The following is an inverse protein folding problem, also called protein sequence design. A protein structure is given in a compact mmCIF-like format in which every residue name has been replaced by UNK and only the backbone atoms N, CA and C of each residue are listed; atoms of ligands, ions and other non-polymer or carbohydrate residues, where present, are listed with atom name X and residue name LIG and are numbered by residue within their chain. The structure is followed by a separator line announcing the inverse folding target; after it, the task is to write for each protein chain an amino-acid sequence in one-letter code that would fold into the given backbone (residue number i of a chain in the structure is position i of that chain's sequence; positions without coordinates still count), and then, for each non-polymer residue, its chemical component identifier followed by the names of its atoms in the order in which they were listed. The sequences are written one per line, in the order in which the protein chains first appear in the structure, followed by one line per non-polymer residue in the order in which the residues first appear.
data_IF_249942139344
#
_entry.id   IF_249942139344
#
_cell.length_a   1.000
_cell.length_b   1.000
_cell.length_c   1.000
_cell.angle_alpha   90.00
_cell.angle_beta   90.00
_cell.angle_gamma   90.00
#
_symmetry.space_group_name_H-M   'P 1'
#
loop_
_entity.id
_entity.type
_entity.pdbx_description
1 polymer ?
#
# COMPACT_ATOMS: atom_id res chain seq x y z
N UNK A 1 7.56 -8.35 -10.97
CA UNK A 1 7.32 -9.89 -11.08
C UNK A 1 6.19 -10.64 -11.21
N UNK A 2 5.06 -10.62 -10.39
CA UNK A 2 4.12 -11.19 -10.75
C UNK A 2 3.74 -11.53 -12.60
N UNK A 3 3.40 -10.33 -12.89
CA UNK A 3 2.93 -9.73 -14.18
C UNK A 3 4.10 -9.83 -15.25
N UNK A 4 5.40 -9.65 -14.88
CA UNK A 4 6.53 -9.81 -15.75
C UNK A 4 6.61 -11.34 -16.19
N UNK A 5 6.58 -12.41 -14.90
CA UNK A 5 6.73 -14.03 -15.31
C UNK A 5 5.51 -14.15 -15.79
N UNK A 6 4.33 -13.85 -15.68
CA UNK A 6 2.85 -14.35 -15.66
C UNK A 6 2.69 -15.69 -15.03
N UNK A 7 3.03 -15.21 -13.72
CA UNK A 7 3.12 -15.94 -12.61
C UNK A 7 1.02 -16.37 -12.75
N UNK A 8 0.89 -17.49 -12.42
CA UNK A 8 -0.59 -18.04 -12.24
C UNK A 8 -0.15 -19.31 -11.44
N UNK A 9 -1.22 -19.63 -10.20
CA UNK A 9 -1.82 -20.70 -9.57
C UNK A 9 -2.07 -20.17 -8.31
N UNK A 10 -2.45 -20.91 -7.23
CA UNK A 10 -3.07 -20.94 -6.29
C UNK A 10 -2.44 -19.89 -5.57
N UNK A 11 -0.78 -19.97 -5.45
CA UNK A 11 -0.03 -19.50 -4.25
C UNK A 11 0.36 -17.82 -5.19
N UNK A 12 0.23 -17.59 -6.44
CA UNK A 12 -0.56 -15.97 -7.05
C UNK A 12 -1.26 -15.65 -6.69
N UNK A 13 -2.69 -16.53 -6.43
CA UNK A 13 -3.91 -15.56 -6.15
C UNK A 13 -4.06 -15.59 -4.62
N UNK A 14 -3.53 -16.30 -3.66
CA UNK A 14 -3.36 -15.67 -2.31
C UNK A 14 -2.17 -14.78 -2.37
N UNK A 15 -1.35 -14.55 -2.69
CA UNK A 15 -0.20 -13.65 -2.54
C UNK A 15 -0.66 -12.44 -2.92
N UNK A 16 -1.76 -12.09 -3.78
CA UNK A 16 -2.16 -10.76 -4.66
C UNK A 16 -3.41 -10.74 -3.46
N UNK A 17 -3.96 -11.52 -3.28
CA UNK A 17 -5.59 -11.35 -2.15
C UNK A 17 -4.94 -10.95 -0.92
N UNK A 18 -3.71 -11.18 -0.31
CA UNK A 18 -3.51 -11.26 0.96
C UNK A 18 -2.47 -9.60 0.83
N UNK A 19 -2.09 -9.34 -0.42
CA UNK A 19 -1.51 -7.92 -0.07
C UNK A 19 -2.33 -6.91 -0.34
N UNK A 20 -3.22 -6.81 -1.52
CA UNK A 20 -4.65 -5.58 -1.51
C UNK A 20 -5.30 -5.77 -0.03
N UNK A 21 -5.47 -7.25 0.74
CA UNK A 21 -5.94 -6.78 2.23
C UNK A 21 -5.33 -6.52 3.20
N UNK A 22 -3.60 -6.17 2.86
CA UNK A 22 -2.83 -6.03 3.31
C UNK A 22 -2.52 -4.08 3.97
N UNK A 23 -2.52 -3.82 2.43
CA UNK A 23 -2.52 -2.58 2.40
C UNK A 23 -3.74 -1.77 3.08
N UNK A 24 -4.81 -2.12 2.97
CA UNK A 24 -5.99 -1.44 3.45
C UNK A 24 -5.73 -1.81 4.75
N UNK A 25 -5.68 -3.05 5.76
CA UNK A 25 -5.49 -2.63 7.10
C UNK A 25 -4.25 -1.84 7.34
N UNK A 26 -3.10 -1.97 6.61
CA UNK A 26 -1.89 -0.62 6.81
C UNK A 26 -2.61 0.43 7.43
N UNK A 27 -3.43 1.09 6.38
CA UNK A 27 -4.32 2.30 6.37
C UNK A 27 -4.92 2.44 7.30
N UNK A 28 -5.56 1.66 8.28
CA UNK A 28 -6.99 1.32 9.08
C UNK A 28 -5.75 1.76 10.69
N UNK A 29 -4.87 0.59 10.56
CA UNK A 29 -4.06 0.74 11.56
C UNK A 29 -3.38 1.86 11.91
N UNK A 30 -2.52 2.52 10.54
CA UNK A 30 -1.89 3.58 10.92
C UNK A 30 -2.55 4.96 10.74
N UNK A 31 -4.23 5.13 10.57
CA UNK A 31 -4.89 6.28 10.97
C UNK A 31 -5.57 6.32 12.36
N UNK A 32 -5.64 4.84 13.31
CA UNK A 32 -5.58 4.73 14.83
C UNK A 32 -4.19 4.78 15.76
N UNK A 33 -3.43 4.79 14.91
CA UNK A 33 -1.79 5.31 15.75
C UNK A 33 -1.20 6.31 15.31
N UNK A 34 -1.66 7.19 14.36
CA UNK A 34 -1.71 8.19 14.22
C UNK A 34 -2.27 9.18 14.85
N UNK A 35 -3.85 8.76 15.60
CA UNK A 35 -4.90 9.45 15.97
C UNK A 35 -4.27 9.28 17.59
N UNK A 36 -4.03 7.85 17.89
CA UNK A 36 -3.63 7.29 19.45
C UNK A 36 -2.16 8.54 19.88
N UNK A 37 -1.32 8.67 18.65
CA UNK A 37 0.42 9.25 19.24
C UNK A 37 -0.13 10.82 19.19
N UNK A 38 -1.56 11.43 18.50
CA UNK A 38 -1.62 12.97 18.82
C UNK A 38 -2.20 12.93 19.84
N UNK A 39 -2.82 12.11 20.63
CA UNK A 39 -3.39 12.38 21.70
C UNK A 39 -2.89 11.91 23.03
N UNK A 40 -1.62 11.38 22.96
CA UNK A 40 -0.28 10.73 23.76
C UNK A 40 0.25 12.12 23.47
N UNK A 41 0.33 12.98 23.03
CA UNK A 41 2.09 13.99 22.61
C UNK A 41 1.29 15.08 23.25
N UNK A 42 -0.26 15.59 22.72
CA UNK A 42 -0.59 16.81 22.87
C UNK A 42 -1.21 16.91 24.27
N UNK A 43 -0.54 15.94 25.28
CA UNK A 43 -1.00 16.10 26.32
C UNK A 43 -2.86 16.18 27.02
N UNK A 44 -3.39 15.55 26.54
CA UNK A 44 -4.90 16.44 26.81
C UNK A 44 -5.99 15.20 27.51
N UNK A 45 -6.20 15.79 28.40
CA UNK A 45 -7.37 15.19 29.77
C UNK A 45 -7.90 13.57 29.30
N UNK A 46 -8.15 12.76 30.27
CA UNK A 46 -8.74 11.44 30.31
C UNK A 46 -10.18 11.41 29.12
N UNK A 47 -11.05 12.64 28.94
CA UNK A 47 -11.89 12.75 28.45
C UNK A 47 -12.06 12.69 27.33
N UNK A 48 -10.90 13.15 26.85
CA UNK A 48 -10.75 13.14 25.22
C UNK A 48 -10.06 11.93 24.18
N UNK A 49 -9.33 10.79 24.94
CA UNK A 49 -8.72 9.72 24.12
C UNK A 49 -10.07 9.39 23.59
N UNK A 50 -11.46 9.29 24.30
CA UNK A 50 -12.77 8.42 23.48
C UNK A 50 -12.89 9.08 22.34
N UNK A 51 -12.89 10.61 22.69
CA UNK A 51 -13.27 11.88 21.37
C UNK A 51 -12.25 11.39 20.15
N UNK A 52 -10.39 11.03 20.56
CA UNK A 52 -10.08 11.05 19.51
C UNK A 52 -9.70 10.09 19.10
N UNK A 53 -10.30 8.40 19.30
CA UNK A 53 -10.59 7.17 18.71
C UNK A 53 -12.12 7.75 17.66
N UNK A 54 -12.83 8.05 18.44
CA UNK A 54 -14.18 8.22 17.82
C UNK A 54 -13.92 9.25 16.32
N UNK A 55 -13.11 10.02 16.24
CA UNK A 55 -12.57 10.91 16.04
C UNK A 55 -12.13 10.41 14.26
N UNK A 56 -10.88 9.15 14.72
CA UNK A 56 -10.49 8.58 13.93
C UNK A 56 -11.42 7.45 12.92
N UNK A 57 -12.27 6.85 14.12
CA UNK A 57 -13.65 6.13 13.11
C UNK A 57 -13.98 6.99 12.55
N UNK A 58 -14.62 7.82 12.79
CA UNK A 58 -15.22 9.08 11.53
C UNK A 58 -14.26 9.09 10.05
N UNK A 59 -13.03 9.67 10.85
CA UNK A 59 -12.22 9.78 9.32
C UNK A 59 -12.12 8.40 8.26
N UNK A 60 -12.02 7.36 9.19
CA UNK A 60 -12.40 5.94 8.21
C UNK A 60 -13.47 5.76 7.45
N UNK A 61 -14.19 5.55 8.26
CA UNK A 61 -15.33 5.17 8.06
C UNK A 61 -15.80 6.11 6.46
N UNK A 62 -15.84 7.65 7.27
CA UNK A 62 -16.02 8.98 6.20
C UNK A 62 -15.52 8.56 4.51
N UNK A 63 -13.72 8.49 4.85
CA UNK A 63 -13.28 7.94 3.87
C UNK A 63 -13.88 7.18 2.96
N UNK A 64 -13.86 5.98 3.45
CA UNK A 64 -14.42 4.58 2.69
C UNK A 64 -15.91 5.32 2.15
N UNK A 65 -16.53 5.98 2.72
CA UNK A 65 -17.73 6.32 1.79
C UNK A 65 -17.47 7.24 1.04
N UNK A 66 -16.92 7.93 1.11
CA UNK A 66 -16.70 9.14 0.22
C UNK A 66 -15.94 8.42 -1.39
N UNK A 67 -14.99 7.54 -0.79
CA UNK A 67 -14.73 6.44 -1.69
C UNK A 67 -15.81 5.77 -2.47
N UNK A 68 -16.35 5.35 -1.78
CA UNK A 68 -17.73 4.02 -2.54
C UNK A 68 -18.41 5.63 -3.14
N UNK A 69 -18.99 6.11 -2.70
CA UNK A 69 -20.42 7.12 -3.20
C UNK A 69 -19.41 7.42 -4.57
N UNK A 70 -18.06 7.99 -4.45
CA UNK A 70 -17.67 8.79 -6.04
C UNK A 70 -17.10 7.78 -7.08
N UNK A 71 -17.27 6.09 -6.60
CA UNK A 71 -16.78 5.47 -7.24
C UNK A 71 -18.53 4.77 -7.85
N UNK A 72 -19.37 5.43 -7.69
CA UNK A 72 -20.74 5.15 -7.33
C UNK A 72 -21.10 5.86 -8.48
N UNK A 73 -20.83 6.96 -8.59
CA UNK A 73 -20.95 8.20 -9.83
C UNK A 73 -19.87 7.84 -10.98
N UNK A 74 -18.96 7.66 -11.24
CA UNK A 74 -18.20 7.22 -11.61
C UNK A 74 -18.67 6.59 -13.33
N UNK A 75 -19.07 5.42 -13.21
CA UNK A 75 -19.77 4.76 -14.22
C UNK A 75 -21.06 5.16 -15.00
N UNK A 76 -21.45 6.18 -14.26
CA UNK A 76 -22.53 7.05 -14.78
C UNK A 76 -22.11 8.17 -16.28
N UNK A 77 -20.89 8.63 -16.04
CA UNK A 77 -20.30 9.28 -17.16
C UNK A 77 -19.66 8.47 -17.73
N UNK A 78 -18.98 7.23 -17.74
CA UNK A 78 -18.11 6.93 -18.52
C UNK A 78 -19.17 6.61 -20.09
N UNK A 79 -19.90 6.92 -20.01
CA UNK A 79 -21.10 6.59 -21.68
C UNK A 79 -20.85 7.42 -22.68
N UNK A 80 -20.40 8.94 -22.04
CA UNK A 80 -19.66 9.60 -22.76
C UNK A 80 -18.38 9.84 -23.40
N UNK A 81 -18.13 8.56 -22.58
CA UNK A 81 -16.38 8.59 -23.08
C UNK A 81 -15.73 7.51 -24.57
N UNK A 82 -15.43 8.07 -25.59
CA UNK A 82 -15.08 7.64 -26.51
C UNK A 82 -13.76 7.18 -27.20
N UNK A 83 -12.61 7.57 -26.27
CA UNK A 83 -11.21 7.75 -26.56
C UNK A 83 -10.63 6.66 -25.01
N UNK A 84 -9.49 6.19 -25.23
CA UNK A 84 -8.71 5.46 -23.78
C UNK A 84 -8.00 6.99 -23.17
N UNK A 85 -7.82 8.16 -24.14
CA UNK A 85 -7.16 9.54 -23.48
C UNK A 85 -8.65 10.15 -22.84
N UNK A 86 -9.09 9.69 -23.25
CA UNK A 86 -10.54 10.75 -22.57
C UNK A 86 -10.87 9.91 -21.21
N UNK A 87 -10.79 8.70 -21.34
CA UNK A 87 -11.21 7.94 -19.89
C UNK A 87 -10.16 8.17 -19.42
N UNK A 88 -8.73 8.11 -19.64
CA UNK A 88 -7.24 8.78 -18.54
C UNK A 88 -8.07 9.78 -17.96
N UNK A 89 -8.29 11.05 -18.84
CA UNK A 89 -8.72 11.83 -17.68
C UNK A 89 -9.74 11.83 -17.10
N UNK A 90 -10.64 11.48 -17.37
CA UNK A 90 -11.60 10.84 -16.50
C UNK A 90 -11.74 10.32 -15.09
N UNK A 91 -10.34 9.18 -15.53
CA UNK A 91 -10.13 8.42 -14.16
C UNK A 91 -9.16 8.72 -13.33
N UNK A 92 -8.50 10.00 -13.73
CA UNK A 92 -7.81 11.00 -13.09
C UNK A 92 -8.27 12.13 -12.44
N UNK A 93 -9.70 12.55 -12.98
CA UNK A 93 -10.64 13.52 -12.60
C UNK A 93 -10.88 13.01 -11.48
N UNK A 94 -11.53 11.94 -11.29
CA UNK A 94 -11.83 11.08 -9.98
C UNK A 94 -11.77 10.74 -8.83
N UNK A 95 -10.11 10.64 -9.51
CA UNK A 95 -9.02 10.50 -8.52
C UNK A 95 -8.52 11.79 -7.55
N UNK A 96 -8.28 13.21 -8.26
CA UNK A 96 -8.45 14.35 -7.78
C UNK A 96 -9.71 14.64 -7.21
N UNK A 97 -10.56 14.17 -7.29
CA UNK A 97 -12.24 14.91 -6.88
C UNK A 97 -11.94 14.14 -5.35
N UNK A 98 -12.02 13.01 -5.58
CA UNK A 98 -12.01 12.47 -4.35
C UNK A 98 -11.19 12.88 -3.10
N UNK A 99 -9.37 13.11 -3.83
CA UNK A 99 -8.38 13.22 -2.92
C UNK A 99 -9.00 14.74 -2.43
N UNK A 100 -9.44 15.85 -3.68
CA UNK A 100 -9.68 17.28 -3.03
C UNK A 100 -10.65 17.42 -1.88
N UNK A 101 -11.91 16.20 -2.44
CA UNK A 101 -12.80 16.35 -1.28
C UNK A 101 -12.46 15.35 0.12
N UNK A 102 -11.54 14.20 0.02
CA UNK A 102 -11.03 13.69 0.84
C UNK A 102 -10.27 14.73 1.91
N UNK A 103 -9.30 15.99 1.56
CA UNK A 103 -8.16 16.71 2.35
C UNK A 103 -9.38 17.98 2.80
N UNK A 104 -10.93 18.24 2.10
CA UNK A 104 -11.51 18.78 2.36
C UNK A 104 -12.45 18.67 3.90
N UNK A 105 -12.45 17.16 3.70
CA UNK A 105 -13.60 17.18 4.90
C UNK A 105 -12.65 16.42 5.78
N UNK A 106 -11.00 16.48 6.00
CA UNK A 106 -9.83 16.23 7.02
C UNK A 106 -10.56 14.65 6.98
N UNK A 107 -10.84 13.54 5.79
CA UNK A 107 -10.41 12.25 5.70
C UNK A 107 -9.37 11.92 4.88
N UNK A 108 -8.97 10.03 5.20
CA UNK A 108 -7.50 9.86 4.54
C UNK A 108 -8.18 9.57 3.40
N UNK A 109 -6.89 10.56 2.51
CA UNK A 109 -7.00 10.53 1.35
C UNK A 109 -6.63 9.14 0.41
N UNK A 110 -5.64 8.29 1.20
CA UNK A 110 -5.24 7.31 0.59
C UNK A 110 -6.14 6.09 0.70
N UNK A 111 -7.03 6.04 1.68
CA UNK A 111 -7.94 4.79 2.49
C UNK A 111 -9.40 5.80 1.30
N UNK A 112 -9.64 6.93 1.12
CA UNK A 112 -10.63 7.40 -0.07
C UNK A 112 -10.19 6.52 -1.38
N UNK A 113 -8.96 6.55 -1.70
CA UNK A 113 -8.81 6.44 -2.83
C UNK A 113 -8.49 5.14 -2.96
N UNK A 114 -8.09 3.94 -2.26
CA UNK A 114 -8.28 2.69 -2.33
C UNK A 114 -9.65 2.26 -2.78
N UNK A 115 -10.86 3.28 -1.84
CA UNK A 115 -11.92 2.49 -1.64
C UNK A 115 -12.84 3.15 -2.86
N UNK A 116 -12.51 3.99 -3.70
CA UNK A 116 -12.90 4.69 -4.76
C UNK A 116 -12.47 3.32 -6.01
N UNK A 117 -11.52 2.91 -5.49
CA UNK A 117 -11.00 1.85 -7.07
C UNK A 117 -11.63 0.52 -6.39
N UNK A 118 -11.40 0.22 -5.29
CA UNK A 118 -12.53 -1.24 -4.59
C UNK A 118 -13.89 -1.00 -5.09
N UNK A 119 -14.63 -0.23 -4.62
CA UNK A 119 -16.05 -0.03 -5.29
C UNK A 119 -16.02 -0.09 -7.05
N UNK A 120 -15.26 0.70 -7.52
CA UNK A 120 -15.41 0.80 -9.08
C UNK A 120 -15.24 -0.67 -9.95
N UNK A 121 -14.35 -1.29 -9.18
CA UNK A 121 -14.02 -2.56 -9.96
C UNK A 121 -14.99 -3.38 -9.49
N UNK A 122 -15.59 -3.69 -8.15
CA UNK A 122 -16.90 -4.31 -7.57
C UNK A 122 -18.57 -4.37 -8.51
N UNK A 123 -18.42 -2.77 -9.20
CA UNK A 123 -19.89 -2.32 -9.68
C UNK A 123 -20.13 -3.10 -11.30
N UNK A 124 -19.18 -2.85 -11.81
CA UNK A 124 -19.17 -3.52 -13.10
C UNK A 124 -17.57 -4.24 -13.93
N UNK A 125 -17.98 -5.54 -14.41
CA UNK A 125 -17.14 -5.99 -14.98
C UNK A 125 -16.30 -5.32 -16.24
N UNK A 126 -17.22 -4.54 -16.87
CA UNK A 126 -16.34 -3.25 -17.96
C UNK A 126 -15.50 -2.07 -17.48
N UNK A 127 -15.86 -1.87 -16.10
CA UNK A 127 -15.16 -1.25 -15.03
C UNK A 127 -13.08 -1.65 -15.38
N UNK A 128 -12.85 -2.47 -15.72
CA UNK A 128 -11.62 -2.79 -15.71
C UNK A 128 -10.46 -1.59 -16.55
N UNK A 129 -11.44 -1.16 -17.87
CA UNK A 129 -10.66 -0.41 -18.49
C UNK A 129 -9.85 1.35 -17.91
N UNK A 130 -10.43 1.29 -16.66
CA UNK A 130 -10.29 2.24 -15.73
C UNK A 130 -8.87 2.30 -15.16
N UNK A 131 -8.91 0.65 -14.96
CA UNK A 131 -7.65 0.35 -14.43
C UNK A 131 -6.09 0.35 -15.88
N UNK A 132 -6.53 -0.06 -16.70
CA UNK A 132 -6.35 -0.19 -18.00
C UNK A 132 -4.86 1.32 -18.49
N UNK A 133 -6.41 2.07 -17.86
CA UNK A 133 -5.75 3.41 -18.68
C UNK A 133 -4.68 3.91 -17.44
N UNK A 134 -4.72 3.55 -16.15
CA UNK A 134 -4.08 4.52 -15.64
C UNK A 134 -2.53 3.24 -15.56
N UNK A 135 -2.21 2.29 -15.86
CA UNK A 135 -0.64 1.58 -16.47
C UNK A 135 -0.05 2.44 -17.15
N UNK A 136 -0.88 3.09 -18.55
CA UNK A 136 -0.34 4.42 -19.01
C UNK A 136 0.62 5.18 -18.53
N UNK A 137 0.68 5.88 -17.16
CA UNK A 137 0.75 6.28 -16.30
C UNK A 137 1.78 6.40 -14.97
N UNK A 138 1.76 5.20 -14.69
CA UNK A 138 2.23 4.46 -13.34
C UNK A 138 3.88 4.96 -13.44
N UNK A 139 4.64 4.02 -14.82
CA UNK A 139 5.91 4.14 -14.23
C UNK A 139 6.17 5.93 -14.09
N UNK A 140 5.74 7.01 -14.78
CA UNK A 140 5.79 8.19 -14.29
C UNK A 140 5.75 8.73 -13.11
N UNK A 141 4.41 8.39 -12.52
CA UNK A 141 4.68 8.28 -11.34
C UNK A 141 5.00 8.19 -10.50
N UNK A 142 5.62 6.87 -10.59
CA UNK A 142 6.31 5.83 -9.58
C UNK A 142 7.63 6.73 -9.25
N UNK A 143 8.47 7.25 -11.07
CA UNK A 143 9.80 7.83 -10.91
C UNK A 143 9.79 9.50 -10.03
N UNK A 144 8.49 9.95 -10.42
CA UNK A 144 8.24 11.55 -9.39
C UNK A 144 8.17 10.95 -8.12
N UNK A 145 7.32 10.17 -7.80
CA UNK A 145 7.41 9.62 -5.90
C UNK A 145 8.57 9.17 -5.53
N UNK A 146 9.44 8.28 -6.44
CA UNK A 146 10.87 8.14 -5.55
C UNK A 146 12.06 8.73 -5.33
N UNK A 147 12.03 10.18 -6.74
CA UNK A 147 12.78 11.50 -6.70
C UNK A 147 11.78 12.23 -5.60
N UNK A 148 10.71 12.20 -5.41
CA UNK A 148 10.78 13.26 -4.21
C UNK A 148 11.12 12.41 -2.80
N UNK A 149 10.57 10.96 -2.74
CA UNK A 149 11.27 10.24 -1.42
C UNK A 149 12.44 10.09 -1.28
N UNK A 150 13.64 10.17 -2.09
CA UNK A 150 14.91 10.35 -2.15
C UNK A 150 15.32 12.11 -1.69
N UNK A 151 14.54 12.81 -2.37
CA UNK A 151 14.96 14.28 -1.84
C UNK A 151 14.48 14.80 -0.61
N UNK A 152 13.13 14.34 0.30
CA UNK A 152 13.57 14.09 1.32
C UNK A 152 13.87 13.20 2.63
N UNK A 153 14.93 12.70 1.60
CA UNK A 153 15.63 11.41 2.75
C UNK A 153 16.88 12.16 3.13
N UNK A 154 16.70 12.55 4.82
CA UNK A 154 17.65 13.32 5.50
C UNK A 154 19.65 11.98 6.26
N UNK A 155 20.31 12.13 4.70
CA UNK A 155 21.34 11.74 4.96
C UNK A 155 22.31 11.94 6.61
N UNK A 156 22.19 12.59 7.04
CA UNK A 156 22.47 12.57 8.55
C UNK A 156 22.16 11.77 9.18
N UNK A 157 20.73 11.20 9.09
CA UNK A 157 19.92 10.74 9.95
C UNK A 157 20.04 9.07 10.14
N UNK A 158 20.68 9.08 8.32
CA UNK A 158 21.26 7.93 8.04
C UNK A 158 22.29 6.68 9.04
N UNK A 159 23.04 7.47 9.38
CA UNK A 159 24.09 6.75 10.64
C UNK A 159 23.66 6.92 11.71
N UNK A 160 22.79 7.37 12.08
CA UNK A 160 21.66 6.54 13.51
C UNK A 160 20.84 5.53 12.84
N UNK A 161 20.13 5.55 12.31
CA UNK A 161 19.26 4.16 11.95
C UNK A 161 19.96 3.18 11.53
N UNK A 162 21.51 3.06 11.68
CA UNK A 162 22.01 1.69 11.48
C UNK A 162 21.20 0.53 12.61
N UNK A 163 21.08 0.64 13.53
CA UNK A 163 20.21 -0.13 14.87
C UNK A 163 19.06 -0.05 14.49
N UNK A 164 18.45 0.98 14.20
CA UNK A 164 16.30 0.85 14.18
C UNK A 164 16.37 0.78 13.12
N UNK A 165 16.80 0.67 11.92
CA UNK A 165 16.83 0.39 10.33
C UNK A 165 16.73 -1.53 10.74
N UNK A 166 17.92 -1.74 10.94
CA UNK A 166 18.18 -3.79 11.44
C UNK A 166 17.08 -4.23 11.96
N UNK A 167 16.35 -3.46 13.12
CA UNK A 167 15.71 -3.97 14.28
C UNK A 167 14.11 -3.67 13.54
N UNK A 168 13.82 -2.79 12.54
CA UNK A 168 12.71 -2.24 11.36
C UNK A 168 12.41 -3.73 10.53
N UNK A 169 14.07 -3.83 10.13
CA UNK A 169 14.11 -5.19 8.89
C UNK A 169 13.51 -6.24 10.00
N UNK A 170 14.23 -6.61 10.99
CA UNK A 170 14.07 -8.10 11.39
C UNK A 170 12.63 -8.08 11.93
N UNK A 171 12.42 -6.86 12.59
CA UNK A 171 10.51 -7.78 13.00
C UNK A 171 9.86 -7.38 12.11
N UNK A 172 10.06 -6.77 10.83
CA UNK A 172 9.08 -6.70 9.69
C UNK A 172 8.93 -7.98 8.88
N UNK A 173 10.28 -8.65 8.94
CA UNK A 173 10.46 -9.61 8.00
C UNK A 173 9.92 -10.87 8.76
N UNK A 174 10.68 -10.98 10.49
CA UNK A 174 10.30 -11.81 10.83
C UNK A 174 8.78 -12.08 11.17
N UNK A 175 7.93 -10.78 11.10
CA UNK A 175 6.24 -10.42 11.33
C UNK A 175 5.41 -11.03 10.42
N UNK A 176 6.48 -10.41 8.91
CA UNK A 176 5.45 -11.34 7.55
C UNK A 176 5.63 -12.48 7.41
N UNK A 177 6.82 -13.16 8.23
CA UNK A 177 7.18 -15.19 7.73
C UNK A 177 6.16 -15.70 9.08
N UNK A 178 6.57 -15.29 10.03
CA UNK A 178 5.38 -16.17 11.02
C UNK A 178 4.00 -15.47 11.16
N UNK A 179 3.22 -14.36 10.72
CA UNK A 179 1.84 -14.10 10.55
C UNK A 179 1.79 -14.77 9.09
N UNK A 180 2.63 -15.26 8.28
CA UNK A 180 2.14 -15.93 6.94
C UNK A 180 2.12 -17.59 7.61
N UNK A 181 2.93 -18.18 8.39
CA UNK A 181 2.71 -19.24 8.56
C UNK A 181 2.00 -19.91 9.57
N UNK A 182 1.89 -18.64 10.88
CA UNK A 182 0.31 -19.15 11.19
C UNK A 182 -1.13 -19.18 10.89
N UNK A 183 -0.95 -18.10 9.73
CA UNK A 183 -1.91 -17.26 9.10
C UNK A 183 -2.62 -19.31 8.46
N UNK A 184 -1.94 -19.48 7.69
CA UNK A 184 -1.81 -20.34 6.46
C UNK A 184 -1.99 -21.81 7.36
N UNK A 185 -1.48 -22.03 8.50
CA UNK A 185 -1.64 -22.59 9.30
C UNK A 185 -2.98 -22.79 9.69
N UNK A 186 -3.88 -21.76 10.27
CA UNK A 186 -5.20 -21.70 11.07
C UNK A 186 -6.29 -22.36 9.75
N UNK A 187 -6.23 -21.47 8.58
CA UNK A 187 -6.85 -21.71 7.18
C UNK A 187 -6.45 -23.27 6.74
N UNK A 188 -5.39 -24.17 7.07
CA UNK A 188 -5.31 -25.55 6.61
C UNK A 188 -4.64 -25.19 5.57
N UNK A 189 -3.88 -24.23 4.87
CA UNK A 189 -3.67 -24.15 3.15
C UNK A 189 -2.36 -25.13 3.08
N UNK A 190 -1.79 -25.25 1.74
CA UNK A 190 -0.54 -25.90 1.46
C UNK A 190 0.31 -25.59 2.24
N UNK A 191 1.21 -26.82 2.58
CA UNK A 191 2.61 -26.59 3.34
C UNK A 191 3.70 -25.46 2.21
N UNK A 192 3.93 -25.79 1.42
CA UNK A 192 4.85 -24.82 0.00
C UNK A 192 4.15 -23.27 -0.17
N UNK A 193 2.61 -23.47 0.40
CA UNK A 193 2.08 -21.52 0.31
C UNK A 193 2.26 -20.90 1.62
N UNK A 194 2.00 -22.10 2.55
CA UNK A 194 2.54 -21.20 3.65
C UNK A 194 4.06 -20.77 4.41
N UNK A 195 4.95 -21.74 3.80
CA UNK A 195 6.56 -21.41 3.38
C UNK A 195 6.65 -20.22 2.71
N UNK A 196 6.62 -20.35 2.05
CA UNK A 196 7.11 -19.13 0.80
C UNK A 196 5.98 -17.70 0.84
N UNK A 197 4.93 -17.58 1.24
CA UNK A 197 4.50 -16.69 1.30
C UNK A 197 5.10 -15.61 2.18
N UNK A 198 5.26 -15.77 3.35
CA UNK A 198 6.07 -14.30 3.91
C UNK A 198 7.20 -13.96 2.93
N UNK A 199 8.23 -14.96 1.87
CA UNK A 199 9.20 -14.13 1.20
C UNK A 199 8.48 -13.34 0.36
N UNK A 200 7.34 -13.78 -0.31
CA UNK A 200 6.05 -13.38 -1.18
C UNK A 200 5.80 -11.73 -0.78
N UNK A 201 5.63 -11.62 0.70
CA UNK A 201 5.46 -10.35 0.99
C UNK A 201 6.36 -9.37 1.35
N UNK A 202 7.46 -9.62 1.30
CA UNK A 202 8.75 -8.49 1.90
C UNK A 202 8.72 -7.67 0.91
N UNK A 203 8.31 -7.26 -0.34
CA UNK A 203 8.29 -6.01 -0.92
C UNK A 203 7.90 -5.03 -0.06
N UNK A 204 8.06 -3.93 -0.11
CA UNK A 204 7.53 -2.90 0.54
C UNK A 204 8.01 -1.61 -0.64
N UNK A 205 6.73 -1.24 -0.67
CA UNK A 205 6.62 0.59 -1.48
C UNK A 205 5.94 1.74 -1.09
N UNK A 206 5.06 2.01 -1.97
CA UNK A 206 4.17 3.14 -1.76
C UNK A 206 3.66 4.06 -0.53
N UNK A 207 2.86 2.75 -0.13
CA UNK A 207 1.91 3.14 0.87
C UNK A 207 2.70 3.36 1.98
N UNK A 208 3.51 2.19 2.58
CA UNK A 208 4.15 2.63 3.77
C UNK A 208 5.41 4.14 3.56
N UNK A 209 5.39 4.36 2.33
CA UNK A 209 6.42 5.87 2.15
C UNK A 209 5.33 7.16 2.33
N UNK A 210 4.25 6.76 1.88
CA UNK A 210 3.44 7.68 2.23
C UNK A 210 2.46 7.86 3.08
N UNK A 211 2.47 6.95 4.12
CA UNK A 211 2.33 6.85 5.59
C UNK A 211 2.93 7.29 6.37
N UNK A 212 4.60 7.84 5.99
CA UNK A 212 5.71 7.85 6.36
C UNK A 212 5.68 9.34 6.38
N UNK A 213 5.44 9.95 4.88
CA UNK A 213 5.33 11.44 5.06
C UNK A 213 4.60 12.16 5.91
N UNK A 214 3.37 11.51 5.97
CA UNK A 214 2.35 12.18 6.73
C UNK A 214 2.57 12.21 8.16
N UNK A 215 3.59 10.95 8.76
CA UNK A 215 4.05 11.36 10.05
C UNK A 215 5.09 12.29 10.31
N UNK A 216 5.65 12.40 9.68
CA UNK A 216 6.75 13.45 9.12
C UNK A 216 6.09 14.85 9.15
N UNK A 217 4.97 15.14 8.79
CA UNK A 217 4.29 16.16 8.96
C UNK A 217 4.15 16.73 10.06
N UNK A 218 2.98 15.58 10.65
CA UNK A 218 2.11 15.87 11.77
C UNK A 218 3.34 15.64 12.56
N UNK A 219 4.32 15.33 13.11
CA UNK A 219 5.30 14.60 14.48
C UNK A 219 6.69 15.50 14.02
N UNK A 220 6.92 16.71 14.34
CA UNK A 220 8.50 17.34 13.49
C UNK A 220 9.44 17.09 14.32
N UNK A 221 9.68 16.64 15.71
CA UNK A 221 10.66 15.97 16.20
C UNK A 221 11.08 14.60 16.30
N UNK A 222 10.04 13.63 15.65
CA UNK A 222 10.64 12.28 15.70
C UNK A 222 9.80 11.43 14.13
N UNK A 223 9.14 12.61 13.40
CA UNK A 223 8.80 12.02 12.05
C UNK A 223 9.93 12.24 10.81
N UNK A 224 10.82 12.75 11.09
CA UNK A 224 12.12 12.49 10.24
C UNK A 224 12.69 11.34 10.27
N UNK A 225 12.88 11.18 11.66
CA UNK A 225 13.24 9.59 12.06
C UNK A 225 12.78 8.23 11.02
N UNK A 226 11.11 8.41 11.65
CA UNK A 226 10.09 7.55 10.95
C UNK A 226 10.32 7.72 9.69
N UNK A 227 10.65 8.65 8.69
CA UNK A 227 10.73 8.87 7.31
C UNK A 227 11.85 8.20 6.84
N UNK A 228 13.23 8.60 7.71
CA UNK A 228 14.76 8.08 7.03
C UNK A 228 14.44 6.54 7.22
N UNK A 229 13.83 6.03 7.80
CA UNK A 229 13.89 4.72 8.84
C UNK A 229 13.20 3.74 7.45
N UNK A 230 11.50 4.38 7.11
CA UNK A 230 10.89 3.86 6.05
C UNK A 230 11.75 4.11 5.02
N UNK A 231 11.77 5.05 4.40
CA UNK A 231 12.79 5.34 3.34
C UNK A 231 13.97 3.94 2.43
N UNK A 232 15.13 4.45 3.59
CA UNK A 232 16.07 3.59 4.01
C UNK A 232 15.76 2.05 3.58
N UNK A 233 14.81 1.39 4.50
CA UNK A 233 14.31 0.13 5.07
C UNK A 233 13.10 -0.26 3.05
N UNK A 234 13.02 1.00 2.86
CA UNK A 234 12.13 0.84 1.52
C UNK A 234 13.43 0.81 0.48
N UNK A 235 14.27 1.09 0.02
CA UNK A 235 15.28 0.94 -0.99
C UNK A 235 15.97 -0.74 -1.10
N UNK A 236 16.08 -0.91 0.65
CA UNK A 236 16.85 -2.17 0.79
C UNK A 236 15.64 -3.63 0.59
N UNK A 237 14.02 -3.17 0.44
CA UNK A 237 13.38 -4.29 0.32
C UNK A 237 12.92 -4.44 -1.45
N UNK A 238 13.19 -2.92 -1.58
CA UNK A 238 13.10 -2.81 -3.15
C UNK A 238 14.08 -3.45 -4.07
N UNK A 239 15.61 -3.92 -3.63
CA UNK A 239 16.50 -4.47 -3.91
C UNK A 239 16.07 -6.03 -3.69
N UNK A 240 15.91 -6.55 -2.51
CA UNK A 240 15.59 -7.68 -2.20
C UNK A 240 14.68 -8.20 -2.59
N UNK A 241 13.02 -8.04 -1.42
CA UNK A 241 11.54 -7.70 -2.03
C UNK A 241 11.51 -8.47 -3.39
N UNK A 242 11.79 -7.94 -4.93
CA UNK A 242 11.64 -8.60 -6.01
C UNK A 242 12.22 -10.04 -6.04
N UNK A 243 13.58 -10.50 -5.67
CA UNK A 243 13.74 -11.55 -5.78
C UNK A 243 13.78 -12.64 -4.73
N UNK A 244 13.35 -11.96 -3.96
CA UNK A 244 12.72 -13.29 -3.07
C UNK A 244 11.05 -13.76 -3.25
N UNK A 245 10.24 -12.62 -4.05
CA UNK A 245 9.15 -13.03 -4.71
C UNK A 245 9.35 -13.96 -5.85
N UNK A 246 10.06 -13.65 -6.63
CA UNK A 246 10.40 -14.69 -7.64
C UNK A 246 10.64 -15.93 -7.13
N UNK A 247 11.79 -15.99 -5.84
CA UNK A 247 12.43 -17.20 -5.47
C UNK A 247 11.05 -17.86 -5.30
N UNK A 248 10.41 -17.35 -4.05
CA UNK A 248 9.03 -18.10 -3.60
C UNK A 248 7.84 -18.34 -5.05
N UNK A 249 8.46 -17.91 -5.73
CA UNK A 249 7.34 -17.94 -7.12
C UNK A 249 7.42 -19.22 -7.77
N UNK A 250 8.85 -19.08 -8.08
CA UNK A 250 9.61 -20.59 -8.42
C UNK A 250 9.37 -21.91 -7.89
N UNK A 251 9.52 -21.59 -6.65
CA UNK A 251 9.49 -23.13 -5.47
C UNK A 251 8.63 -23.47 -5.53
N UNK A 252 7.14 -22.48 -5.69
CA UNK A 252 5.93 -22.68 -5.27
C UNK A 252 5.13 -23.89 -6.68
N UNK A 253 6.18 -23.19 -8.07
CA UNK A 253 6.16 -23.72 -9.31
C UNK A 253 5.08 -22.58 -9.98
N UNK A 254 4.63 -21.53 -9.67
CA UNK A 254 3.43 -20.58 -10.54
C UNK A 254 4.35 -19.82 -11.58
N UNK A 255 5.49 -20.09 -11.53
CA UNK A 255 6.45 -19.58 -12.68
C UNK A 255 7.54 -20.86 -13.40
N UNK A 256 7.62 -20.97 -14.36
CA UNK A 256 8.62 -21.76 -14.98
C UNK A 256 9.83 -20.72 -15.73
N UNK A 257 10.69 -20.69 -15.23
CA UNK A 257 12.21 -20.59 -15.49
C UNK A 257 13.09 -21.13 -16.75
N UNK A 258 12.72 -21.21 -18.47
CA UNK A 258 13.05 -21.57 -19.37
C UNK A 258 14.56 -20.96 -19.15
N UNK A 259 15.58 -21.92 -18.48
CA UNK A 259 16.96 -21.90 -18.39
C UNK A 259 17.36 -21.94 -20.19
N UNK A 260 17.60 -20.67 -20.41
CA UNK A 260 18.33 -20.43 -21.94
C UNK A 260 19.81 -21.56 -21.26
N UNK A 261 19.69 -22.42 -22.20
CA UNK A 261 20.69 -23.46 -22.27
C UNK A 261 22.01 -22.34 -23.29
N UNK A 262 22.46 -21.43 -22.93
CA UNK A 262 23.31 -20.33 -23.59
C UNK A 262 24.89 -21.76 -24.29
N UNK A 263 24.00 -22.12 -25.78
CA UNK A 263 24.84 -23.02 -26.76
C UNK A 263 26.48 -22.18 -27.07
#
# INVERSE_FOLDING_TARGET
VVREYKAKGRFTDILLGVVAIDDAWCLIIFALSLAISKALVFHTSNTFVFKVIFHSLIEIIGALMLGGLIACFAPLFSKFIRTQTELLIYTLGFILLTTGLAILLHLSVLLANMFLGTVLININKSNLEFFDVLKLIDSPLYLLFFVLAGVNLEIGLLKGIGITGIIYIFFRTTGKTVGSVWGGYIVKVEENIRRYLGLGLLPQAGVALGCALIAKNDFPEVGGMIFTTIVATTVIYELIGPLCTKYALQKVGDITIKHHQEI
#
